data_IF_977596145641
#
_entry.id   IF_977596145641
#
_cell.length_a   1.000
_cell.length_b   1.000
_cell.length_c   1.000
_cell.angle_alpha   90.00
_cell.angle_beta   90.00
_cell.angle_gamma   90.00
#
_symmetry.space_group_name_H-M   'P 1'
#
loop_
_entity.id
_entity.type
_entity.pdbx_description
1 polymer ?
#
# COMPACT_ATOMS: atom_id res chain seq x y z
N UNK A 1 49.43 19.88 29.49
CA UNK A 1 50.12 19.65 28.19
C UNK A 1 49.05 18.90 27.23
N UNK A 2 47.82 18.75 26.80
CA UNK A 2 47.08 17.53 26.53
C UNK A 2 47.03 17.66 24.88
N UNK A 3 47.04 16.74 24.16
CA UNK A 3 45.90 17.02 23.11
C UNK A 3 44.94 16.22 23.17
N UNK A 4 43.67 17.18 22.93
CA UNK A 4 42.89 17.30 21.52
C UNK A 4 42.50 16.49 21.23
N UNK A 5 40.93 15.95 21.13
CA UNK A 5 39.70 15.60 20.77
C UNK A 5 39.72 15.71 19.26
N UNK A 6 39.54 14.37 18.64
CA UNK A 6 39.29 14.30 17.18
C UNK A 6 37.99 13.63 17.07
N UNK A 7 36.75 14.57 17.02
CA UNK A 7 35.80 14.24 16.33
C UNK A 7 35.51 13.28 15.29
N UNK A 8 34.87 12.54 15.16
CA UNK A 8 34.61 12.28 13.68
C UNK A 8 33.28 12.63 13.38
N UNK A 9 32.84 13.14 12.52
CA UNK A 9 31.54 13.80 12.11
C UNK A 9 31.45 13.55 10.69
N UNK A 10 31.04 12.11 10.01
CA UNK A 10 31.35 11.45 8.96
C UNK A 10 29.52 10.80 8.81
N UNK A 11 29.20 11.21 7.98
CA UNK A 11 28.61 11.63 6.82
C UNK A 11 26.98 11.93 6.33
N UNK A 12 26.22 12.72 6.55
CA UNK A 12 25.04 13.15 6.47
C UNK A 12 24.96 13.80 4.96
N UNK A 13 25.21 13.38 3.79
CA UNK A 13 25.50 13.65 2.64
C UNK A 13 24.67 12.74 1.43
N UNK A 14 23.81 11.70 1.26
CA UNK A 14 23.20 11.09 0.42
C UNK A 14 21.57 11.58 0.56
N UNK A 15 21.72 12.38 0.66
CA UNK A 15 19.59 12.80 0.27
C UNK A 15 19.69 13.67 -0.90
N UNK A 16 20.31 13.65 -1.90
CA UNK A 16 20.26 14.67 -3.15
C UNK A 16 19.06 13.49 -4.45
N UNK A 17 18.93 12.62 -4.31
CA UNK A 17 18.02 11.77 -5.00
C UNK A 17 16.51 11.66 -4.78
N UNK A 18 15.94 11.89 -3.86
CA UNK A 18 14.64 11.36 -3.48
C UNK A 18 13.67 12.63 -3.43
N UNK A 19 14.07 13.69 -3.28
CA UNK A 19 12.95 14.91 -3.10
C UNK A 19 12.17 15.30 -4.32
N UNK A 20 13.28 14.79 -5.72
CA UNK A 20 12.60 14.99 -6.95
C UNK A 20 11.71 13.94 -7.47
N UNK A 21 12.01 12.70 -6.88
CA UNK A 21 11.57 11.99 -7.43
C UNK A 21 10.16 11.88 -6.50
N UNK A 22 9.56 11.66 -5.03
CA UNK A 22 8.70 12.00 -4.58
C UNK A 22 7.55 13.17 -4.89
N UNK A 23 8.56 14.68 -5.42
CA UNK A 23 7.67 15.54 -5.90
C UNK A 23 7.40 15.00 -7.15
N UNK A 24 7.81 14.40 -8.21
CA UNK A 24 7.41 13.68 -9.42
C UNK A 24 6.25 13.05 -9.39
N UNK A 25 6.20 11.69 -8.89
CA UNK A 25 5.14 10.77 -8.26
C UNK A 25 4.18 11.98 -7.59
N UNK A 26 4.50 12.83 -6.59
CA UNK A 26 3.41 13.84 -6.19
C UNK A 26 2.76 14.78 -7.23
N UNK A 27 3.67 15.00 -8.05
CA UNK A 27 3.14 16.06 -9.24
C UNK A 27 2.60 15.53 -10.26
N UNK A 28 2.44 14.51 -10.76
CA UNK A 28 1.66 13.63 -11.56
C UNK A 28 0.43 13.38 -10.67
N UNK A 29 0.15 13.06 -9.67
CA UNK A 29 -0.88 13.18 -8.85
C UNK A 29 -1.39 14.60 -8.75
N UNK A 30 -0.90 15.65 -8.11
CA UNK A 30 -1.77 16.89 -8.59
C UNK A 30 -2.17 17.58 -9.87
N UNK A 31 -2.55 17.21 -10.70
CA UNK A 31 -3.04 17.79 -11.93
C UNK A 31 -4.76 17.14 -12.16
N UNK A 32 -5.46 18.57 -12.27
CA UNK A 32 -7.03 18.29 -11.80
C UNK A 32 -7.71 17.24 -13.26
N UNK A 33 -8.49 16.47 -12.59
CA UNK A 33 -9.47 15.40 -13.66
C UNK A 33 -10.50 15.99 -13.79
N UNK A 34 -11.26 16.18 -15.28
CA UNK A 34 -12.32 16.88 -15.33
C UNK A 34 -13.52 15.99 -15.08
N UNK A 35 -14.39 16.44 -14.31
CA UNK A 35 -15.66 15.89 -14.27
C UNK A 35 -16.65 15.31 -15.19
N UNK A 36 -16.68 13.40 -15.05
CA UNK A 36 -17.61 12.75 -15.98
C UNK A 36 -18.32 12.32 -15.26
N UNK A 37 -20.21 12.24 -15.30
CA UNK A 37 -21.32 11.82 -14.27
C UNK A 37 -21.68 10.41 -15.56
N UNK A 38 -21.81 9.61 -14.65
CA UNK A 38 -23.03 8.16 -14.92
C UNK A 38 -23.81 7.74 -13.96
N UNK A 39 -25.11 7.33 -14.49
CA UNK A 39 -25.44 6.31 -13.19
C UNK A 39 -25.86 5.07 -13.64
N UNK A 40 -26.29 4.38 -13.20
CA UNK A 40 -27.49 3.57 -13.39
C UNK A 40 -26.62 2.01 -12.68
N UNK A 41 -27.68 0.70 -12.61
CA UNK A 41 -29.27 0.78 -11.32
C UNK A 41 -28.87 -0.86 -11.41
N UNK A 42 -29.81 -0.96 -10.32
CA UNK A 42 -29.89 -2.50 -9.73
C UNK A 42 -30.84 -3.68 -10.88
N UNK A 43 -30.08 -4.95 -10.32
CA UNK A 43 -30.57 -5.52 -9.56
C UNK A 43 -30.72 -6.81 -9.82
N UNK A 44 -29.87 -8.07 -9.10
CA UNK A 44 -31.12 -9.11 -8.97
C UNK A 44 -29.56 -10.32 -8.39
N UNK A 45 -30.35 -11.15 -7.16
CA UNK A 45 -30.97 -12.70 -6.70
C UNK A 45 -29.24 -13.69 -6.10
N UNK A 46 -29.10 -13.48 -4.98
CA UNK A 46 -28.91 -14.44 -3.81
C UNK A 46 -29.61 -15.77 -4.55
N UNK A 47 -28.43 -16.82 -4.85
CA UNK A 47 -28.77 -18.46 -4.52
C UNK A 47 -27.57 -18.76 -3.37
N UNK A 48 -28.28 -19.09 -2.18
CA UNK A 48 -27.71 -20.06 -1.34
C UNK A 48 -27.70 -21.45 -1.56
N UNK A 49 -26.18 -21.89 -1.23
CA UNK A 49 -26.12 -23.49 -1.09
C UNK A 49 -24.51 -23.44 -0.42
N UNK A 50 -24.49 -24.74 0.49
CA UNK A 50 -23.84 -24.64 1.57
C UNK A 50 -22.15 -25.21 0.68
N UNK A 51 -21.07 -24.23 0.76
CA UNK A 51 -19.86 -24.37 0.92
C UNK A 51 -19.07 -25.23 1.87
N UNK A 52 -18.30 -26.30 1.33
CA UNK A 52 -17.41 -26.75 2.26
C UNK A 52 -15.89 -26.28 2.14
N UNK A 53 -15.63 -25.44 2.95
CA UNK A 53 -14.37 -24.48 3.18
C UNK A 53 -13.34 -25.06 3.01
N UNK A 54 -13.02 -25.01 1.57
CA UNK A 54 -11.72 -24.73 1.41
C UNK A 54 -11.35 -23.13 0.99
N UNK A 55 -10.56 -22.55 1.95
CA UNK A 55 -10.46 -21.13 1.77
C UNK A 55 -9.50 -21.18 0.52
N UNK A 56 -10.21 -20.33 -0.62
CA UNK A 56 -9.56 -20.97 -2.16
C UNK A 56 -8.52 -20.02 -2.67
N UNK A 57 -7.35 -20.89 -3.40
CA UNK A 57 -6.37 -20.12 -3.85
C UNK A 57 -6.48 -18.54 -3.82
N UNK A 58 -7.78 -18.01 -4.22
CA UNK A 58 -8.29 -16.83 -5.06
C UNK A 58 -7.89 -15.82 -3.58
N UNK A 59 -8.18 -16.32 -2.34
CA UNK A 59 -7.87 -15.17 -1.30
C UNK A 59 -6.71 -14.84 -0.81
N UNK A 60 -5.94 -16.06 -0.44
CA UNK A 60 -4.43 -15.89 -0.44
C UNK A 60 -4.16 -14.91 -1.68
N UNK A 61 -4.27 -15.16 -3.02
CA UNK A 61 -3.92 -14.18 -4.40
C UNK A 61 -4.52 -13.03 -3.82
N UNK A 62 -5.62 -12.50 -3.26
CA UNK A 62 -6.31 -11.40 -3.13
C UNK A 62 -5.20 -10.64 -2.07
N UNK A 63 -4.93 -11.23 -1.04
CA UNK A 63 -3.98 -10.83 0.19
C UNK A 63 -2.35 -10.39 0.02
N UNK A 64 -1.89 -11.51 -1.44
CA UNK A 64 -0.75 -10.97 -2.10
C UNK A 64 -0.85 -9.92 -2.57
N UNK A 65 -1.86 -9.54 -3.65
CA UNK A 65 -1.82 -8.07 -4.11
C UNK A 65 -1.54 -7.04 -3.21
N UNK A 66 -2.49 -7.56 -1.95
CA UNK A 66 -2.74 -6.44 -1.25
C UNK A 66 -1.43 -6.26 -0.17
N UNK A 67 -0.72 -7.03 0.11
CA UNK A 67 0.21 -6.94 0.78
C UNK A 67 1.66 -6.02 0.16
N UNK A 68 1.25 -6.80 -1.39
CA UNK A 68 2.27 -6.31 -2.27
C UNK A 68 2.17 -4.65 -2.40
N UNK A 69 0.83 -4.34 -2.73
CA UNK A 69 0.57 -2.84 -2.81
C UNK A 69 1.37 -1.89 -1.97
N UNK A 70 0.97 -2.48 -0.77
CA UNK A 70 1.54 -1.72 0.92
C UNK A 70 3.08 -1.83 0.35
N UNK A 71 3.96 -2.24 -0.31
CA UNK A 71 5.50 -2.69 -0.06
C UNK A 71 5.37 -2.08 -1.06
N UNK A 72 5.17 -1.73 -2.01
CA UNK A 72 5.89 -1.57 -3.16
C UNK A 72 5.45 0.31 -3.43
N UNK A 73 4.38 0.54 -2.75
CA UNK A 73 3.90 2.03 -2.89
C UNK A 73 5.05 2.69 -1.60
N UNK A 74 4.76 2.08 0.07
CA UNK A 74 5.19 2.54 0.35
C UNK A 74 7.51 2.08 0.29
N UNK A 75 7.45 1.50 -0.11
CA UNK A 75 9.27 1.70 -0.70
C UNK A 75 9.09 2.78 -1.57
N UNK A 76 8.39 2.93 -2.95
CA UNK A 76 8.61 3.89 -3.78
C UNK A 76 8.49 5.42 -3.68
N UNK A 77 7.43 5.08 -2.07
CA UNK A 77 7.77 6.82 -1.08
C UNK A 77 8.37 6.97 -0.29
N UNK A 78 9.09 6.31 -0.23
CA UNK A 78 10.88 6.30 0.52
C UNK A 78 10.82 5.73 2.12
N UNK A 79 9.06 4.85 2.33
CA UNK A 79 9.85 4.22 3.27
C UNK A 79 10.52 3.05 3.14
N UNK A 80 11.11 2.71 4.28
CA UNK A 80 12.02 1.27 4.53
C UNK A 80 10.89 0.13 4.45
N UNK A 81 10.89 -0.64 4.23
CA UNK A 81 10.08 -2.24 4.50
C UNK A 81 10.79 -3.17 5.18
N UNK A 82 10.61 -3.79 6.44
CA UNK A 82 11.03 -4.34 7.54
C UNK A 82 10.69 -5.94 6.92
N UNK A 83 9.55 -5.73 6.63
CA UNK A 83 9.39 -7.51 6.07
C UNK A 83 7.24 -7.52 5.26
N UNK A 84 7.44 -8.18 4.84
CA UNK A 84 6.55 -8.56 3.89
C UNK A 84 6.03 -9.96 3.87
N UNK A 85 4.49 -10.42 4.19
CA UNK A 85 4.31 -11.55 4.45
C UNK A 85 2.50 -12.12 4.20
N UNK A 86 2.56 -13.27 3.49
CA UNK A 86 0.81 -13.40 3.55
C UNK A 86 0.62 -14.10 4.85
N UNK A 87 1.10 -14.19 5.76
CA UNK A 87 1.18 -15.04 6.96
C UNK A 87 -0.55 -15.51 7.47
N UNK A 88 -0.83 -16.60 7.03
CA UNK A 88 -1.34 -17.47 8.30
C UNK A 88 -0.60 -17.84 8.99
N UNK A 89 -0.22 -17.34 9.82
CA UNK A 89 0.81 -17.96 11.17
C UNK A 89 -0.14 -18.15 12.31
N UNK A 90 -0.93 -19.43 11.76
CA UNK A 90 -1.74 -20.29 12.42
C UNK A 90 -2.65 -21.67 12.67
N UNK A 91 -2.36 -22.17 10.86
CA UNK A 91 -3.14 -23.09 10.28
C UNK A 91 -2.10 -24.31 11.20
N UNK A 92 -1.07 -23.90 11.88
CA UNK A 92 -0.62 -25.05 12.91
C UNK A 92 -0.33 -24.32 14.17
N UNK A 93 -0.81 -23.28 14.27
CA UNK A 93 -0.89 -22.99 15.73
C UNK A 93 -2.17 -23.03 15.92
N UNK A 94 -2.80 -24.12 16.26
CA UNK A 94 -3.84 -25.07 16.72
C UNK A 94 -2.95 -24.63 18.40
N UNK A 95 -4.26 -24.13 19.04
CA UNK A 95 -4.82 -24.36 20.53
C UNK A 95 -4.47 -23.68 21.54
N UNK A 96 -4.68 -22.13 21.03
CA UNK A 96 -4.88 -20.71 22.08
C UNK A 96 -5.87 -19.47 21.52
N UNK A 97 -7.05 -19.24 21.86
CA UNK A 97 -8.09 -17.74 21.76
C UNK A 97 -8.44 -17.14 20.37
N UNK A 98 -9.27 -16.89 19.91
CA UNK A 98 -9.91 -15.45 19.86
C UNK A 98 -9.20 -14.24 19.48
N UNK A 99 -8.23 -14.59 18.68
CA UNK A 99 -7.97 -13.16 18.30
C UNK A 99 -8.09 -13.41 16.57
N UNK A 100 -8.43 -11.89 16.10
CA UNK A 100 -8.91 -12.13 14.92
C UNK A 100 -8.10 -12.25 13.87
N UNK A 101 -8.69 -13.33 12.88
CA UNK A 101 -7.51 -13.27 11.94
C UNK A 101 -7.11 -12.42 10.83
N UNK A 102 -5.87 -11.72 10.94
CA UNK A 102 -4.76 -10.72 10.83
C UNK A 102 -4.57 -11.74 8.92
N UNK A 103 -4.74 -10.92 8.55
CA UNK A 103 -4.38 -11.91 6.74
C UNK A 103 -3.64 -11.28 6.38
N UNK A 104 -2.08 -11.47 5.96
CA UNK A 104 -0.94 -10.94 5.60
C UNK A 104 -0.17 -9.76 6.65
N UNK A 105 0.74 -9.67 6.61
CA UNK A 105 1.59 -8.03 7.51
C UNK A 105 2.50 -7.69 6.55
N UNK A 106 2.59 -6.78 6.25
CA UNK A 106 3.32 -5.24 5.97
C UNK A 106 3.75 -4.31 6.79
N UNK A 107 5.04 -4.29 7.09
CA UNK A 107 5.88 -3.70 8.16
C UNK A 107 6.28 -2.42 7.46
N UNK A 108 5.68 -1.05 7.35
CA UNK A 108 5.71 0.02 6.67
C UNK A 108 7.03 1.07 7.48
N UNK A 109 8.27 0.98 7.82
CA UNK A 109 8.80 2.17 8.88
C UNK A 109 9.27 3.55 7.61
N UNK A 110 9.03 4.07 8.25
CA UNK A 110 8.57 5.82 8.22
C UNK A 110 10.01 6.37 8.56
N UNK A 111 10.74 5.95 9.62
CA UNK A 111 11.94 6.22 10.73
C UNK A 111 11.31 7.34 11.51
N UNK A 112 11.56 8.69 11.73
CA UNK A 112 11.71 9.51 12.22
C UNK A 112 10.30 10.50 11.78
N UNK A 113 9.15 10.62 12.07
CA UNK A 113 7.96 11.12 11.62
C UNK A 113 7.73 12.23 12.58
N UNK A 114 7.53 13.30 11.24
CA UNK A 114 6.76 14.75 12.09
C UNK A 114 5.34 14.10 12.08
N UNK A 115 4.77 14.10 12.63
CA UNK A 115 2.91 14.22 12.26
C UNK A 115 2.24 15.61 12.15
N UNK A 116 3.44 16.73 11.86
CA UNK A 116 2.34 18.12 11.29
C UNK A 116 2.94 18.35 10.18
N UNK A 117 3.64 17.32 9.37
CA UNK A 117 4.15 17.82 7.98
C UNK A 117 3.29 17.12 6.92
N UNK A 118 2.42 17.88 5.99
CA UNK A 118 1.25 16.95 5.50
C UNK A 118 1.72 16.40 4.31
N UNK A 119 3.01 16.55 3.93
CA UNK A 119 3.78 16.10 2.38
C UNK A 119 3.50 14.19 3.57
N UNK A 120 4.16 13.96 4.75
CA UNK A 120 4.56 12.63 5.58
C UNK A 120 3.24 12.07 6.11
N UNK A 121 1.92 12.64 5.90
CA UNK A 121 1.01 12.39 6.11
C UNK A 121 0.41 11.92 4.75
N UNK A 122 0.53 12.74 3.47
CA UNK A 122 0.27 11.91 2.46
C UNK A 122 0.79 10.50 1.90
N UNK A 123 1.95 10.77 2.04
CA UNK A 123 3.19 9.23 1.84
C UNK A 123 2.08 8.35 2.64
N UNK A 124 2.06 8.28 3.88
CA UNK A 124 1.23 7.82 5.07
C UNK A 124 0.11 7.23 4.13
N UNK A 125 -1.22 8.02 3.98
CA UNK A 125 -2.39 7.94 3.35
C UNK A 125 -2.30 6.76 1.69
N UNK A 126 -1.40 7.52 1.21
CA UNK A 126 -1.10 6.65 0.15
C UNK A 126 -0.70 5.57 0.47
N UNK A 127 0.69 4.65 1.59
CA UNK A 127 0.42 3.77 1.54
C UNK A 127 -0.25 2.85 2.15
N UNK A 128 -1.41 3.66 3.25
CA UNK A 128 -2.63 2.55 3.49
C UNK A 128 -3.47 2.33 2.48
N UNK A 129 -3.63 3.19 1.58
CA UNK A 129 -4.66 2.68 0.51
C UNK A 129 -3.87 1.78 -0.53
N UNK A 130 -2.65 1.87 -0.84
CA UNK A 130 -1.95 1.11 -1.70
C UNK A 130 -2.54 -0.94 -1.70
N UNK A 131 -3.00 -1.15 -0.83
CA UNK A 131 -3.27 -2.76 -0.50
C UNK A 131 -4.54 -3.12 -1.38
N UNK A 132 -5.38 -1.92 -0.55
CA UNK A 132 -6.63 -2.22 -1.05
C UNK A 132 -7.19 -1.62 -2.77
N UNK A 133 -5.96 -0.53 -2.94
CA UNK A 133 -6.34 -0.34 -4.19
C UNK A 133 -5.43 -1.45 -5.41
N UNK A 134 -4.50 -2.16 -4.85
CA UNK A 134 -3.92 -3.10 -5.67
C UNK A 134 -4.83 -4.26 -5.90
N UNK A 135 -5.26 -4.54 -4.71
CA UNK A 135 -6.08 -5.70 -4.68
C UNK A 135 -7.23 -5.49 -5.56
N UNK A 136 -8.21 -4.24 -5.86
CA UNK A 136 -8.86 -3.72 -6.53
C UNK A 136 -8.40 -3.50 -7.92
N UNK A 137 -7.72 -3.42 -8.34
CA UNK A 137 -6.87 -3.51 -9.34
C UNK A 137 -6.36 -5.00 -10.50
N UNK A 138 -6.27 -5.70 -9.38
CA UNK A 138 -6.46 -7.57 -9.64
C UNK A 138 -7.67 -7.58 -9.82
N UNK A 139 -8.61 -7.50 -8.94
CA UNK A 139 -9.68 -8.25 -9.22
C UNK A 139 -10.78 -7.86 -10.19
N UNK A 140 -10.24 -6.30 -10.96
CA UNK A 140 -11.23 -5.34 -11.61
C UNK A 140 -11.30 -6.44 -13.08
N UNK A 141 -10.29 -7.71 -13.19
CA UNK A 141 -10.73 -8.32 -14.37
C UNK A 141 -12.17 -9.36 -13.99
N UNK A 142 -12.79 -9.08 -12.92
CA UNK A 142 -14.10 -10.16 -12.51
C UNK A 142 -14.77 -9.26 -12.08
N UNK A 143 -14.60 -7.77 -11.10
CA UNK A 143 -15.82 -7.21 -10.25
C UNK A 143 -15.77 -5.98 -10.24
N UNK A 144 -16.98 -5.67 -10.44
CA UNK A 144 -17.87 -4.67 -10.52
C UNK A 144 -17.88 -3.49 -9.28
N UNK A 145 -17.55 -4.21 -7.67
CA UNK A 145 -17.98 -4.04 -6.34
C UNK A 145 -16.71 -3.88 -5.55
N UNK A 146 -16.23 -2.75 -4.71
CA UNK A 146 -15.37 -2.89 -4.13
C UNK A 146 -15.91 -3.74 -2.92
N UNK A 147 -15.21 -4.68 -1.91
CA UNK A 147 -15.50 -5.39 -0.97
C UNK A 147 -14.98 -4.51 0.21
N UNK A 148 -15.90 -3.70 0.93
CA UNK A 148 -15.39 -2.96 1.75
C UNK A 148 -14.77 -3.34 3.35
N UNK A 149 -15.78 -4.54 3.12
CA UNK A 149 -15.67 -5.24 4.49
C UNK A 149 -13.74 -5.86 4.34
N UNK A 150 -12.99 -5.86 3.22
CA UNK A 150 -12.10 -6.75 3.59
C UNK A 150 -10.90 -5.89 3.52
N UNK A 151 -11.65 -4.36 3.76
CA UNK A 151 -10.56 -3.34 3.78
C UNK A 151 -10.76 -2.29 5.10
N UNK A 152 -11.62 -3.14 5.63
CA UNK A 152 -11.89 -2.07 7.25
C UNK A 152 -11.00 -1.67 7.54
N UNK A 153 -9.99 -2.25 8.02
CA UNK A 153 -8.86 -1.72 9.05
C UNK A 153 -7.97 -0.40 8.29
N UNK A 154 -7.55 -0.81 6.70
CA UNK A 154 -6.63 0.33 6.15
C UNK A 154 -7.51 1.19 5.75
N UNK A 155 -9.19 0.90 5.68
CA UNK A 155 -9.97 2.32 5.67
C UNK A 155 -9.88 3.29 6.89
N UNK A 156 -10.19 2.77 8.27
CA UNK A 156 -9.93 3.68 9.07
C UNK A 156 -8.71 4.29 9.47
N UNK A 157 -7.92 3.29 9.57
CA UNK A 157 -6.48 4.32 9.41
C UNK A 157 -6.24 5.34 8.01
N UNK A 158 -6.51 5.35 7.19
CA UNK A 158 -6.86 6.44 6.15
C UNK A 158 -7.67 7.17 6.71
N UNK A 159 -9.15 6.62 7.36
CA UNK A 159 -9.53 8.01 7.69
C UNK A 159 -9.39 8.62 9.06
N UNK A 160 -7.84 8.13 9.95
CA UNK A 160 -7.87 8.70 10.49
C UNK A 160 -6.88 9.54 10.28
N UNK A 161 -5.74 9.05 9.36
CA UNK A 161 -4.54 9.88 8.74
C UNK A 161 -5.49 11.17 8.23
N UNK A 162 -6.23 11.04 7.51
CA UNK A 162 -7.48 12.12 6.70
C UNK A 162 -7.49 13.13 7.74
N UNK A 163 -8.22 12.80 9.05
CA UNK A 163 -8.48 13.28 10.28
C UNK A 163 -7.64 14.39 10.74
N UNK A 164 -6.61 14.23 11.05
CA UNK A 164 -5.12 15.00 11.39
C UNK A 164 -5.03 15.92 10.57
N UNK A 165 -4.85 15.23 9.01
CA UNK A 165 -4.71 16.50 7.81
C UNK A 165 -5.49 17.93 8.00
N UNK A 166 -7.15 17.63 8.21
CA UNK A 166 -8.43 18.73 8.05
C UNK A 166 -9.33 18.22 9.16
N UNK A 167 -9.92 19.36 9.76
CA UNK A 167 -10.87 19.15 10.35
C UNK A 167 -12.20 18.99 9.67
N UNK A 168 -12.64 19.67 8.65
CA UNK A 168 -13.40 19.49 8.05
C UNK A 168 -14.05 18.17 7.02
N UNK A 169 -15.43 17.90 7.61
CA UNK A 169 -15.37 16.52 6.95
C UNK A 169 -15.59 16.27 5.34
N UNK A 170 -15.78 17.42 4.88
CA UNK A 170 -16.31 17.64 3.45
C UNK A 170 -14.76 17.75 2.49
N UNK A 171 -13.89 18.46 2.88
CA UNK A 171 -12.37 18.08 2.70
C UNK A 171 -12.08 16.76 2.69
N UNK A 172 -12.01 16.07 4.26
CA UNK A 172 -11.48 14.43 4.05
C UNK A 172 -12.18 13.53 3.07
N UNK A 173 -13.32 14.24 2.67
CA UNK A 173 -13.84 13.16 1.79
C UNK A 173 -13.07 13.56 0.27
N UNK A 174 -12.81 14.98 -0.14
CA UNK A 174 -12.59 14.66 -0.73
C UNK A 174 -11.06 14.42 -0.79
N UNK A 175 -10.18 14.61 0.03
CA UNK A 175 -8.78 14.17 0.19
C UNK A 175 -9.23 12.41 -0.25
N UNK A 176 -9.76 11.80 0.47
CA UNK A 176 -9.73 10.24 -0.07
C UNK A 176 -10.53 10.06 -1.03
N UNK A 177 -11.43 10.83 -1.79
CA UNK A 177 -11.81 10.31 -3.17
C UNK A 177 -10.55 10.43 -4.58
N UNK A 178 -9.84 11.82 -4.08
CA UNK A 178 -9.08 12.13 -4.91
C UNK A 178 -7.69 10.90 -4.79
N UNK A 179 -6.98 11.00 -3.48
CA UNK A 179 -5.89 9.49 -3.33
C UNK A 179 -6.79 8.63 -4.16
N UNK A 180 -7.58 8.02 -3.73
CA UNK A 180 -8.44 6.79 -4.10
C UNK A 180 -8.18 6.65 -5.71
N UNK A 181 -8.54 7.37 -6.59
CA UNK A 181 -8.55 7.36 -8.15
C UNK A 181 -7.33 7.63 -8.84
N UNK A 182 -6.45 8.84 -7.87
CA UNK A 182 -4.95 8.77 -8.22
C UNK A 182 -4.10 7.60 -8.14
N UNK A 183 -4.45 6.56 -6.96
CA UNK A 183 -3.57 5.73 -6.44
C UNK A 183 -3.74 4.67 -7.56
N UNK A 184 -5.03 4.42 -7.44
CA UNK A 184 -5.83 3.41 -8.95
C UNK A 184 -5.25 3.90 -10.26
N UNK A 185 -4.78 4.97 -11.13
CA UNK A 185 -4.74 5.45 -12.18
C UNK A 185 -2.65 4.73 -11.84
N UNK A 186 -2.47 5.29 -10.62
CA UNK A 186 -0.59 4.87 -10.59
C UNK A 186 -0.97 3.44 -10.49
N UNK A 187 -1.65 2.78 -9.62
CA UNK A 187 -1.16 0.97 -9.67
C UNK A 187 -1.63 0.64 -11.33
N UNK A 188 -2.54 0.94 -11.82
CA UNK A 188 -2.77 0.37 -12.80
C UNK A 188 -1.93 0.60 -14.31
N UNK A 189 -0.94 1.34 -14.09
CA UNK A 189 0.26 1.46 -14.86
C UNK A 189 1.51 1.17 -14.39
N UNK A 190 2.40 0.69 -15.40
CA UNK A 190 3.43 1.30 -15.43
C UNK A 190 4.31 1.80 -14.55
N UNK A 191 5.80 1.91 -14.15
CA UNK A 191 6.15 0.45 -13.45
C UNK A 191 5.71 0.14 -12.09
N UNK A 192 4.71 0.87 -11.72
CA UNK A 192 3.76 0.41 -10.61
C UNK A 192 3.68 -1.20 -10.38
N UNK A 193 2.31 -1.51 -11.24
CA UNK A 193 1.48 -2.74 -11.75
C UNK A 193 2.72 -3.87 -11.70
N UNK A 194 3.34 -3.84 -12.54
CA UNK A 194 4.48 -5.29 -12.63
C UNK A 194 5.16 -5.22 -11.44
N UNK A 195 5.72 -4.00 -10.86
CA UNK A 195 6.29 -4.71 -9.37
C UNK A 195 5.37 -4.90 -8.23
N UNK A 196 4.28 -4.60 -8.56
CA UNK A 196 3.51 -5.38 -7.67
C UNK A 196 3.11 -6.63 -7.86
N UNK A 197 2.62 -7.02 -9.22
CA UNK A 197 2.73 -8.32 -9.25
C UNK A 197 3.97 -9.00 -9.26
N UNK A 198 5.26 -8.97 -9.44
CA UNK A 198 6.07 -9.51 -9.36
C UNK A 198 6.41 -9.61 -7.90
N UNK A 199 5.91 -8.77 -6.93
CA UNK A 199 6.12 -9.44 -5.43
C UNK A 199 4.93 -10.05 -4.81
N UNK A 200 3.71 -10.09 -5.11
CA UNK A 200 2.80 -11.08 -5.30
C UNK A 200 2.82 -12.08 -5.34
N UNK A 201 3.57 -12.56 -6.53
CA UNK A 201 3.86 -13.59 -7.07
C UNK A 201 4.83 -14.52 -6.40
N UNK A 202 5.86 -13.88 -6.03
CA UNK A 202 7.02 -14.40 -4.56
C UNK A 202 5.98 -14.67 -3.35
N UNK A 203 5.17 -13.33 -3.12
CA UNK A 203 4.44 -13.76 -1.69
C UNK A 203 4.13 -15.32 -1.95
N UNK A 204 2.87 -15.50 -2.72
CA UNK A 204 2.82 -16.43 -3.25
C UNK A 204 2.84 -18.10 -3.08
N UNK A 205 4.58 -18.21 -3.01
CA UNK A 205 5.19 -19.11 -2.96
C UNK A 205 5.67 -19.45 -1.08
N UNK A 206 5.06 -18.72 -0.78
CA UNK A 206 4.74 -18.92 0.70
C UNK A 206 5.83 -18.35 1.95
N UNK A 207 6.65 -17.98 1.42
CA UNK A 207 7.91 -17.29 2.15
C UNK A 207 7.20 -15.97 2.54
N UNK A 208 7.89 -15.69 4.19
CA UNK A 208 8.52 -14.37 4.02
C UNK A 208 9.53 -13.19 3.28
N UNK A 209 9.11 -12.06 2.50
CA UNK A 209 9.99 -11.22 1.83
C UNK A 209 10.38 -9.95 2.73
N UNK A 210 12.00 -9.81 2.60
CA UNK A 210 12.45 -8.97 3.15
C UNK A 210 12.56 -7.61 2.87
N UNK A 211 12.49 -6.28 3.38
CA UNK A 211 12.80 -4.95 2.95
C UNK A 211 14.00 -5.04 1.53
N UNK A 212 14.93 -5.26 1.35
CA UNK A 212 15.87 -5.10 0.60
C UNK A 212 15.31 -5.99 -0.78
N UNK A 213 14.68 -6.53 -0.90
CA UNK A 213 14.11 -7.64 -1.67
C UNK A 213 13.25 -6.89 -2.52
N UNK A 214 12.21 -6.24 -1.16
CA UNK A 214 11.19 -5.35 -2.28
C UNK A 214 11.68 -3.98 -2.74
N UNK A 215 12.44 -3.68 -1.95
CA UNK A 215 13.86 -2.38 -2.64
C UNK A 215 14.27 -2.85 -3.79
N UNK A 216 15.06 -3.90 -4.10
CA UNK A 216 15.20 -4.55 -5.64
C UNK A 216 14.48 -4.89 -6.37
N UNK A 217 12.64 -5.10 -6.33
CA UNK A 217 12.15 -5.20 -7.20
C UNK A 217 11.33 -3.38 -7.68
N UNK A 218 11.38 -2.66 -6.44
CA UNK A 218 11.33 -1.29 -7.12
C UNK A 218 12.34 -0.58 -8.22
N UNK A 219 13.62 -0.60 -7.20
CA UNK A 219 14.58 0.16 -8.33
C UNK A 219 14.64 -0.99 -10.22
N UNK A 220 14.17 -2.11 -9.73
CA UNK A 220 14.09 -3.18 -11.38
C UNK A 220 13.37 -2.45 -11.78
N UNK A 221 11.96 -2.17 -11.43
CA UNK A 221 11.15 -1.52 -12.43
C UNK A 221 11.47 -0.48 -13.10
N UNK A 222 11.60 0.21 -11.71
CA UNK A 222 11.78 1.73 -12.33
C UNK A 222 12.69 2.18 -13.50
N UNK A 223 14.25 1.57 -12.78
CA UNK A 223 14.98 1.61 -14.01
C UNK A 223 14.61 1.17 -15.34
N UNK A 224 13.71 0.45 -15.35
CA UNK A 224 13.46 -0.11 -16.89
C UNK A 224 12.32 0.67 -17.51
N UNK A 225 11.56 1.38 -16.65
CA UNK A 225 10.56 2.70 -17.51
C UNK A 225 11.26 3.58 -17.56
N UNK A 226 12.52 3.92 -17.44
CA UNK A 226 13.31 5.01 -18.07
C UNK A 226 13.31 6.41 -16.90
N UNK A 227 13.34 5.86 -15.62
CA UNK A 227 13.35 6.58 -14.52
C UNK A 227 14.20 7.20 -13.59
#
# INVERSE_FOLDING_TARGET
MQPCAASRTENVREAGCDEMFVNRLLASLVSRPKTGRARANLNRNRNSKMDWDWESDEDETYTAYHEAGHAIVGCALGAQIDRVSLSQASAYDDLEDDLPNRFGDCLVNWGRVDPNQVWQQQRELLTILAGPIAEWVYRAEDADEIDVATWHLDWQQAEQCVRQMHAQREMQNRIMRDAISRLKRLIANPPVWPAIAALADELSIGDAIDGERVAELVRFWWRRSGY
#
